data_IF_245150823805
#
_entry.id   IF_245150823805
#
_cell.length_a   1.000
_cell.length_b   1.000
_cell.length_c   1.000
_cell.angle_alpha   90.00
_cell.angle_beta   90.00
_cell.angle_gamma   90.00
#
_symmetry.space_group_name_H-M   'P 1'
#
loop_
_entity.id
_entity.type
_entity.pdbx_description
1 polymer ?
#
# COMPACT_ATOMS: atom_id res chain seq x y z
N UNK A 1 -0.83 31.57 23.17
CA UNK A 1 -1.45 30.63 22.86
C UNK A 1 -1.59 30.77 21.26
N UNK A 2 -0.52 29.78 20.43
CA UNK A 2 -0.87 30.07 19.25
C UNK A 2 -2.63 29.71 19.20
N UNK A 3 -3.51 29.79 17.93
CA UNK A 3 -4.58 29.89 18.30
C UNK A 3 -5.45 28.73 17.87
N UNK A 4 -4.54 27.68 17.86
CA UNK A 4 -4.31 26.01 17.23
C UNK A 4 -5.35 25.32 18.53
N UNK A 5 -6.57 25.25 18.28
CA UNK A 5 -7.21 24.41 19.01
C UNK A 5 -7.80 22.99 18.55
N UNK A 6 -8.49 22.09 19.36
CA UNK A 6 -8.79 20.96 18.74
C UNK A 6 -9.77 20.52 18.14
N UNK A 7 -10.16 21.60 16.85
CA UNK A 7 -11.22 21.58 15.78
C UNK A 7 -9.53 21.88 14.67
N UNK A 8 -8.65 22.04 14.87
CA UNK A 8 -7.37 22.45 13.89
C UNK A 8 -7.15 21.08 13.02
N UNK A 9 -7.41 21.52 11.47
CA UNK A 9 -6.89 20.60 10.98
C UNK A 9 -5.32 20.39 10.37
N UNK A 10 -4.85 19.41 9.34
CA UNK A 10 -3.63 19.34 9.42
C UNK A 10 -3.56 20.14 8.05
N UNK A 11 -3.88 20.96 7.41
CA UNK A 11 -4.06 21.65 6.50
C UNK A 11 -3.94 22.78 7.53
N UNK A 12 -4.53 23.27 8.35
CA UNK A 12 -4.43 24.78 9.11
C UNK A 12 -3.07 24.65 9.56
N UNK A 13 -2.50 23.34 10.07
CA UNK A 13 -1.20 23.67 10.79
C UNK A 13 -0.07 23.67 9.41
N UNK A 14 0.23 23.31 8.38
CA UNK A 14 0.70 23.50 6.82
C UNK A 14 0.37 24.73 6.79
N UNK A 15 -0.50 25.50 6.35
CA UNK A 15 -0.98 26.75 6.00
C UNK A 15 -0.27 27.64 7.16
N UNK A 16 -0.62 27.48 8.56
CA UNK A 16 0.33 28.42 9.82
C UNK A 16 1.65 28.23 9.34
N UNK A 17 2.50 27.10 9.17
CA UNK A 17 3.89 27.16 8.48
C UNK A 17 4.29 27.64 7.70
N UNK A 18 3.32 27.52 6.75
CA UNK A 18 3.99 28.08 5.38
C UNK A 18 3.55 29.96 5.15
N UNK A 19 2.61 30.34 6.14
CA UNK A 19 2.74 31.17 6.52
C UNK A 19 3.32 32.18 7.49
N UNK A 20 4.12 31.67 7.88
CA UNK A 20 5.68 31.93 8.18
C UNK A 20 7.00 31.73 8.06
N UNK A 21 6.63 31.31 7.06
CA UNK A 21 7.66 31.21 6.20
C UNK A 21 8.11 32.75 4.65
N UNK A 22 6.98 32.67 4.64
CA UNK A 22 6.44 34.23 3.90
C UNK A 22 7.18 35.64 4.47
N UNK A 23 6.66 35.27 5.83
CA UNK A 23 6.32 36.55 6.92
C UNK A 23 7.94 37.01 7.27
N UNK A 24 9.05 35.75 7.86
CA UNK A 24 10.67 36.43 8.33
C UNK A 24 11.46 36.41 7.44
N UNK A 25 11.65 37.23 6.54
CA UNK A 25 12.60 37.57 5.83
C UNK A 25 14.16 37.99 7.04
N UNK A 26 13.19 38.39 8.22
CA UNK A 26 14.61 39.06 9.11
C UNK A 26 14.12 38.69 10.69
N UNK A 27 13.28 37.52 10.67
CA UNK A 27 13.70 36.89 12.20
C UNK A 27 14.44 35.09 12.03
N UNK A 28 15.58 34.40 12.37
CA UNK A 28 15.83 33.22 12.31
C UNK A 28 14.43 32.33 13.15
N UNK A 29 13.65 31.81 12.44
CA UNK A 29 12.49 31.00 13.22
C UNK A 29 12.63 29.69 11.85
N UNK A 30 12.99 28.99 11.75
CA UNK A 30 12.66 28.13 10.62
C UNK A 30 12.01 27.19 10.88
N UNK A 31 11.26 26.63 9.44
CA UNK A 31 9.65 25.95 9.78
C UNK A 31 9.88 24.51 10.80
N UNK A 32 11.48 24.32 10.86
CA UNK A 32 11.42 23.28 11.72
C UNK A 32 11.55 23.62 12.44
N UNK A 33 12.08 24.47 13.36
CA UNK A 33 11.80 25.23 14.93
C UNK A 33 10.17 25.09 14.75
N UNK A 34 9.42 25.87 14.18
CA UNK A 34 7.95 26.07 14.80
C UNK A 34 7.48 24.97 14.75
N UNK A 35 7.37 24.28 13.95
CA UNK A 35 6.85 22.94 14.04
C UNK A 35 6.89 22.01 14.66
N UNK A 36 8.55 21.92 15.35
CA UNK A 36 9.03 21.53 16.80
C UNK A 36 7.85 21.99 18.04
N UNK A 37 8.25 23.61 17.78
CA UNK A 37 7.30 24.22 19.18
C UNK A 37 5.83 23.90 19.26
N UNK A 38 5.22 23.52 17.99
CA UNK A 38 3.48 23.54 17.96
C UNK A 38 3.53 22.12 18.16
N UNK A 39 4.36 21.09 18.24
CA UNK A 39 4.37 19.55 18.65
C UNK A 39 4.50 19.45 20.14
N UNK A 40 5.62 20.29 20.31
CA UNK A 40 5.97 20.03 22.08
C UNK A 40 4.92 21.08 23.19
N UNK A 41 3.95 22.11 22.13
CA UNK A 41 2.91 22.96 22.97
C UNK A 41 1.45 21.51 22.86
N UNK A 42 1.31 20.66 21.89
CA UNK A 42 0.18 19.56 21.54
C UNK A 42 0.47 18.83 22.54
N UNK A 43 1.90 17.99 22.61
CA UNK A 43 2.56 17.42 23.51
C UNK A 43 2.11 17.41 25.12
N UNK A 44 2.29 19.12 25.41
CA UNK A 44 1.83 19.41 26.92
C UNK A 44 0.17 19.32 27.21
N UNK A 45 -0.34 19.64 26.22
CA UNK A 45 -1.61 19.41 26.45
C UNK A 45 -2.53 18.41 26.39
N UNK A 46 -1.53 17.34 25.15
CA UNK A 46 -1.89 16.28 25.76
C UNK A 46 -1.74 15.11 27.15
N UNK A 47 -0.43 15.40 27.99
CA UNK A 47 -0.08 14.98 29.19
C UNK A 47 -0.96 15.89 30.07
N UNK A 48 -1.43 17.36 29.89
CA UNK A 48 -2.54 17.77 30.43
C UNK A 48 -3.75 17.22 30.43
N UNK A 49 -4.41 16.94 29.77
CA UNK A 49 -5.86 16.06 29.63
C UNK A 49 -5.66 14.67 30.20
N UNK A 50 -4.48 14.31 29.75
CA UNK A 50 -4.23 12.37 30.69
C UNK A 50 -4.51 12.79 31.66
N UNK A 51 -3.77 13.30 32.47
CA UNK A 51 -3.67 13.93 33.81
C UNK A 51 -5.27 14.18 34.42
N UNK A 52 -6.15 14.49 33.28
CA UNK A 52 -7.15 14.99 33.88
C UNK A 52 -8.37 14.09 33.64
N UNK A 53 -7.87 12.81 32.96
CA UNK A 53 -8.79 11.75 32.58
C UNK A 53 -9.41 11.84 31.55
N UNK A 54 -9.25 12.85 30.72
CA UNK A 54 -10.20 13.35 29.65
C UNK A 54 -9.16 12.79 28.35
N UNK A 55 -9.83 11.50 28.12
CA UNK A 55 -9.40 10.66 27.30
C UNK A 55 -9.99 10.95 25.54
N UNK A 56 -10.69 11.13 25.55
CA UNK A 56 -11.18 12.59 24.46
C UNK A 56 -10.21 13.55 23.48
N UNK A 57 -10.22 14.40 24.90
CA UNK A 57 -9.42 15.43 24.61
C UNK A 57 -8.40 15.53 24.57
N UNK A 58 -7.50 14.55 25.35
CA UNK A 58 -6.44 14.28 25.12
C UNK A 58 -5.92 13.23 23.83
N UNK A 59 -7.09 12.49 23.19
CA UNK A 59 -7.11 11.70 21.88
C UNK A 59 -6.69 12.71 21.05
N UNK A 60 -7.26 14.02 20.68
CA UNK A 60 -7.50 14.99 19.89
C UNK A 60 -5.87 15.62 19.69
N UNK A 61 -5.73 16.03 20.67
CA UNK A 61 -3.80 16.91 20.90
C UNK A 61 -3.02 15.31 20.60
N UNK A 62 -3.00 14.08 20.61
CA UNK A 62 -2.60 13.87 20.02
C UNK A 62 -2.44 12.92 18.60
N UNK A 63 -3.45 13.51 18.05
CA UNK A 63 -3.52 13.61 16.83
C UNK A 63 -3.17 14.71 16.15
N UNK A 64 -3.24 16.41 16.65
CA UNK A 64 -2.23 17.47 16.27
C UNK A 64 -1.32 17.12 16.72
N UNK A 65 -0.76 16.74 17.76
CA UNK A 65 0.95 16.48 17.83
C UNK A 65 1.42 15.22 16.87
N UNK A 66 0.99 14.41 16.67
CA UNK A 66 1.22 13.45 15.15
C UNK A 66 1.26 14.42 14.07
N UNK A 67 0.38 15.16 13.69
CA UNK A 67 0.23 16.14 12.46
C UNK A 67 1.11 17.09 12.13
N UNK A 68 1.71 17.94 13.53
CA UNK A 68 3.01 18.40 13.70
C UNK A 68 4.14 17.68 13.30
N UNK A 69 4.41 16.58 13.85
CA UNK A 69 5.19 15.52 13.81
C UNK A 69 5.41 15.28 12.22
N UNK A 70 4.29 14.80 11.71
CA UNK A 70 5.07 14.69 10.09
C UNK A 70 5.45 16.32 9.59
N UNK A 71 4.77 17.14 9.88
CA UNK A 71 5.18 18.24 9.04
C UNK A 71 6.93 18.52 9.39
N UNK A 72 6.80 18.57 10.96
CA UNK A 72 8.35 18.56 11.33
C UNK A 72 9.61 17.95 10.61
N UNK A 73 9.00 16.69 10.54
CA UNK A 73 10.06 15.78 9.22
C UNK A 73 10.04 15.87 8.28
N UNK A 74 8.89 16.26 7.31
CA UNK A 74 9.13 16.97 6.25
C UNK A 74 9.96 17.95 5.86
N UNK A 75 9.85 19.00 7.23
CA UNK A 75 10.69 19.97 6.76
C UNK A 75 12.49 19.93 7.22
N UNK A 76 12.54 19.01 8.52
CA UNK A 76 14.01 18.76 8.42
C UNK A 76 14.50 17.39 7.42
N UNK A 77 14.03 17.15 6.50
CA UNK A 77 14.16 16.33 5.78
C UNK A 77 15.02 16.90 4.22
N UNK A 78 13.66 18.03 4.19
CA UNK A 78 14.50 18.89 3.31
C UNK A 78 15.45 19.87 3.49
N UNK A 79 15.84 20.18 4.70
CA UNK A 79 17.26 21.22 5.42
C UNK A 79 17.93 20.42 5.57
N UNK A 80 18.29 18.89 4.96
CA UNK A 80 19.62 18.25 5.84
C UNK A 80 20.40 18.06 3.88
N UNK A 81 21.55 18.45 4.43
CA UNK A 81 22.48 18.52 2.97
C UNK A 81 22.75 16.90 2.80
N UNK A 82 23.41 16.38 1.79
CA UNK A 82 23.35 15.35 1.12
C UNK A 82 25.02 14.78 1.36
N UNK A 83 25.34 14.09 2.42
CA UNK A 83 26.43 13.83 3.08
C UNK A 83 26.73 12.00 2.90
N UNK A 84 27.58 11.63 3.09
CA UNK A 84 27.46 10.42 3.31
C UNK A 84 27.02 10.06 4.62
N UNK A 85 27.42 10.43 5.89
CA UNK A 85 26.85 9.93 7.16
C UNK A 85 25.48 10.68 7.30
N UNK A 86 25.28 11.86 6.44
CA UNK A 86 24.08 12.11 6.31
C UNK A 86 22.61 11.35 5.79
N UNK A 87 23.41 10.50 4.94
CA UNK A 87 22.43 9.29 3.87
C UNK A 87 21.09 8.38 4.77
N UNK A 88 22.00 7.88 6.09
CA UNK A 88 21.10 7.00 6.88
C UNK A 88 20.47 7.79 7.30
N UNK A 89 20.56 9.06 7.99
CA UNK A 89 19.46 10.17 8.90
C UNK A 89 18.86 10.31 7.88
N UNK A 90 18.96 10.62 6.44
CA UNK A 90 17.97 11.07 5.48
C UNK A 90 16.57 9.70 5.14
N UNK A 91 17.56 8.81 5.09
CA UNK A 91 16.56 7.25 4.82
C UNK A 91 15.69 6.89 5.91
N UNK A 92 16.07 7.10 7.20
CA UNK A 92 15.34 7.07 8.39
C UNK A 92 14.38 7.64 8.17
N UNK A 93 14.87 9.53 8.19
CA UNK A 93 13.74 10.30 8.15
C UNK A 93 12.27 10.08 6.95
N UNK A 94 12.68 9.43 5.81
CA UNK A 94 11.72 9.27 4.87
C UNK A 94 11.19 8.29 5.14
N UNK A 95 11.45 6.73 5.65
CA UNK A 95 10.66 6.18 5.87
C UNK A 95 9.65 6.56 7.57
N UNK A 96 10.32 7.39 8.43
CA UNK A 96 9.24 7.51 9.43
C UNK A 96 8.32 8.48 9.17
N UNK A 97 8.80 9.10 8.18
CA UNK A 97 7.80 10.14 7.19
C UNK A 97 6.79 9.71 6.15
N UNK A 98 6.99 8.60 5.62
CA UNK A 98 6.25 7.26 5.00
C UNK A 98 5.42 7.15 6.07
N UNK A 99 5.76 6.69 7.33
CA UNK A 99 4.64 5.69 7.97
C UNK A 99 3.74 6.67 8.52
N UNK A 100 4.42 8.21 8.78
CA UNK A 100 2.96 8.76 9.37
C UNK A 100 1.87 9.32 8.21
N UNK A 101 2.62 9.53 6.76
CA UNK A 101 1.49 9.79 5.92
C UNK A 101 0.64 8.93 5.34
N UNK A 102 1.16 7.39 5.55
CA UNK A 102 0.28 6.28 5.65
C UNK A 102 -0.67 5.95 6.65
N UNK A 103 -0.23 6.20 7.74
CA UNK A 103 -0.56 6.37 9.20
C UNK A 103 -1.94 7.59 9.31
N UNK A 104 -2.01 8.41 8.43
CA UNK A 104 -2.92 9.68 8.16
C UNK A 104 -3.64 9.08 7.17
N UNK A 105 -3.44 8.86 5.96
CA UNK A 105 -4.43 8.37 4.71
C UNK A 105 -4.76 7.64 4.92
N UNK A 106 -4.62 6.01 6.01
CA UNK A 106 -5.29 4.89 5.83
C UNK A 106 -6.36 5.03 7.44
N UNK A 107 -5.95 5.68 8.27
CA UNK A 107 -6.52 5.52 9.73
C UNK A 107 -6.65 6.67 9.79
N UNK A 108 -6.74 8.14 9.32
CA UNK A 108 -7.22 9.50 10.09
C UNK A 108 -6.52 9.87 10.90
N UNK A 109 -5.39 9.07 11.77
CA UNK A 109 -5.12 9.27 13.02
C UNK A 109 -6.36 9.10 14.00
N UNK A 110 -7.56 9.62 13.65
CA UNK A 110 -9.22 9.11 14.15
C UNK A 110 -9.35 8.13 14.71
N UNK A 111 -8.29 6.83 14.87
CA UNK A 111 -8.39 5.65 15.67
C UNK A 111 -9.29 4.80 14.96
N UNK A 112 -10.17 5.25 13.80
CA UNK A 112 -10.60 4.24 13.11
C UNK A 112 -9.87 2.66 12.80
N UNK A 113 -10.14 1.72 13.88
CA UNK A 113 -9.23 0.18 13.49
C UNK A 113 -10.02 -0.14 12.13
N UNK A 114 -11.07 0.02 12.07
CA UNK A 114 -11.93 -0.24 11.05
C UNK A 114 -11.94 -0.28 9.86
N UNK A 115 -10.94 1.54 9.74
CA UNK A 115 -10.73 1.86 8.51
C UNK A 115 -9.09 1.64 8.11
N UNK A 116 -8.92 1.58 8.81
CA UNK A 116 -7.05 1.30 8.82
C UNK A 116 -7.12 -0.39 8.30
N UNK A 117 -8.07 -1.35 8.80
CA UNK A 117 -8.10 -2.80 8.22
C UNK A 117 -8.89 -2.70 6.44
N UNK A 118 -10.10 -2.26 6.75
CA UNK A 118 -11.08 -2.27 5.48
C UNK A 118 -9.63 -1.09 4.19
N UNK A 119 -8.77 -0.81 4.40
CA UNK A 119 -8.02 -0.02 3.72
C UNK A 119 -6.91 -1.83 3.64
N UNK A 120 -6.46 -2.48 4.50
CA UNK A 120 -5.39 -4.06 4.05
C UNK A 120 -6.57 -4.52 3.78
N UNK A 121 -7.42 -5.04 3.78
CA UNK A 121 -8.67 -5.80 3.01
C UNK A 121 -8.44 -5.54 1.40
N UNK A 122 -8.74 -4.29 1.04
CA UNK A 122 -8.55 -3.39 -0.01
C UNK A 122 -7.13 -3.66 -1.01
N UNK A 123 -6.03 -3.79 -0.46
CA UNK A 123 -4.75 -4.09 -0.58
C UNK A 123 -4.60 -5.34 -1.11
N UNK A 124 -4.94 -6.36 -0.16
CA UNK A 124 -5.14 -8.07 -0.69
C UNK A 124 -5.94 -8.11 -1.58
N UNK A 125 -7.39 -7.76 -1.69
CA UNK A 125 -8.50 -8.16 -2.94
C UNK A 125 -7.82 -7.57 -4.49
N UNK A 126 -7.03 -6.02 -3.93
CA UNK A 126 -6.14 -5.31 -5.50
C UNK A 126 -5.17 -6.16 -5.77
N UNK A 127 -4.38 -6.84 -4.84
CA UNK A 127 -3.20 -7.63 -5.42
C UNK A 127 -3.64 -9.01 -6.43
N UNK A 128 -4.55 -9.82 -5.34
CA UNK A 128 -5.15 -11.01 -5.41
C UNK A 128 -5.74 -10.69 -7.25
N UNK A 129 -6.61 -9.52 -7.31
CA UNK A 129 -7.44 -9.47 -8.99
C UNK A 129 -6.37 -9.27 -9.77
N UNK A 130 -5.68 -8.11 -9.12
CA UNK A 130 -4.35 -7.68 -10.09
C UNK A 130 -3.08 -8.55 -10.90
N UNK A 131 -3.06 -9.53 -9.75
CA UNK A 131 -1.89 -10.66 -10.07
C UNK A 131 -2.90 -12.08 -11.20
N UNK A 132 -3.56 -11.92 -10.90
CA UNK A 132 -4.89 -12.86 -12.02
C UNK A 132 -4.83 -12.49 -13.03
N UNK A 133 -5.30 -10.82 -13.20
CA UNK A 133 -5.38 -10.88 -15.04
C UNK A 133 -4.01 -10.63 -15.12
N UNK A 134 -3.02 -10.23 -14.66
CA UNK A 134 -1.60 -10.40 -15.08
C UNK A 134 -1.07 -11.77 -15.88
N UNK A 135 -1.41 -12.92 -14.62
CA UNK A 135 -1.36 -13.98 -15.22
C UNK A 135 -1.90 -14.15 -16.53
N UNK A 136 -3.17 -14.13 -16.87
CA UNK A 136 -4.15 -14.07 -17.54
C UNK A 136 -3.74 -13.40 -18.85
N UNK A 137 -3.75 -12.28 -19.20
CA UNK A 137 -3.23 -10.82 -19.89
C UNK A 137 -1.87 -11.81 -20.75
N UNK A 138 -0.76 -12.00 -19.57
CA UNK A 138 0.34 -12.77 -20.29
C UNK A 138 -0.10 -14.54 -21.32
N UNK A 139 -0.56 -14.90 -20.71
CA UNK A 139 -1.42 -16.25 -21.15
C UNK A 139 -1.89 -16.17 -22.39
N UNK A 140 -2.80 -14.52 -23.02
CA UNK A 140 -3.46 -14.21 -24.47
C UNK A 140 -2.72 -13.70 -24.61
N UNK A 141 -1.67 -12.55 -24.77
CA UNK A 141 -0.69 -12.16 -25.66
C UNK A 141 0.35 -13.37 -26.23
N UNK A 142 0.50 -14.22 -25.40
CA UNK A 142 1.47 -15.36 -25.78
C UNK A 142 0.97 -16.52 -26.78
N UNK A 143 -0.56 -16.72 -26.54
CA UNK A 143 -1.35 -17.78 -27.10
C UNK A 143 -1.38 -16.91 -28.09
N UNK A 144 -1.60 -15.73 -28.27
CA UNK A 144 -1.93 -14.97 -29.85
C UNK A 144 -0.49 -15.06 -30.81
N UNK A 145 0.77 -15.16 -30.16
CA UNK A 145 1.84 -15.00 -30.59
C UNK A 145 2.73 -16.19 -31.18
N UNK A 146 2.33 -17.71 -30.64
CA UNK A 146 2.71 -18.64 -31.43
C UNK A 146 1.73 -19.06 -32.27
N UNK A 147 1.04 -18.81 -33.31
CA UNK A 147 -0.07 -18.90 -34.49
C UNK A 147 1.25 -19.47 -35.60
N UNK A 148 2.59 -20.07 -35.35
CA UNK A 148 3.14 -21.11 -36.39
C UNK A 148 3.37 -22.07 -35.59
N UNK A 149 2.13 -22.71 -35.73
CA UNK A 149 1.26 -24.20 -35.77
C UNK A 149 0.61 -24.50 -34.96
N UNK A 150 -1.09 -24.31 -35.25
CA UNK A 150 -1.79 -24.52 -34.36
C UNK A 150 -2.87 -26.26 -34.23
N UNK A 151 -2.18 -26.39 -35.65
CA UNK A 151 -3.32 -27.51 -35.86
C UNK A 151 -3.14 -29.00 -34.92
N UNK A 152 -2.27 -29.54 -34.15
CA UNK A 152 -1.59 -30.47 -33.66
C UNK A 152 -2.55 -29.82 -31.95
N UNK A 153 -2.47 -28.68 -31.56
CA UNK A 153 -2.66 -28.41 -29.85
C UNK A 153 -4.50 -28.19 -30.03
N UNK A 154 -4.39 -27.99 -31.30
CA UNK A 154 -6.42 -27.90 -30.97
C UNK A 154 -7.32 -29.46 -31.24
N UNK A 155 -6.23 -30.03 -31.97
CA UNK A 155 -6.88 -31.49 -31.67
C UNK A 155 -6.86 -31.99 -30.59
N UNK A 156 -6.32 -32.11 -29.53
CA UNK A 156 -5.72 -32.50 -28.60
C UNK A 156 -6.53 -31.73 -27.33
N UNK A 157 -7.12 -30.55 -28.02
CA UNK A 157 -8.34 -29.95 -26.90
C UNK A 157 -9.39 -30.14 -26.84
N UNK A 158 -9.89 -30.40 -28.00
CA UNK A 158 -11.33 -31.10 -28.25
C UNK A 158 -11.34 -32.15 -27.43
N UNK A 159 -10.68 -33.12 -27.43
CA UNK A 159 -10.62 -34.34 -26.91
C UNK A 159 -11.11 -34.27 -25.22
N UNK A 160 -10.59 -33.59 -24.51
CA UNK A 160 -10.60 -32.82 -22.87
C UNK A 160 -11.46 -32.69 -22.35
N UNK A 161 -12.24 -31.73 -23.46
CA UNK A 161 -13.26 -31.05 -22.49
C UNK A 161 -14.80 -31.93 -22.29
N UNK A 162 -14.83 -33.61 -23.02
CA UNK A 162 -15.52 -34.54 -22.65
C UNK A 162 -15.12 -34.68 -20.83
N UNK A 163 -13.89 -34.73 -20.20
CA UNK A 163 -13.74 -34.37 -18.45
C UNK A 163 -14.22 -33.65 -17.73
N UNK A 164 -15.23 -32.82 -18.42
CA UNK A 164 -15.93 -31.42 -17.72
C UNK A 164 -16.62 -32.02 -16.65
N UNK A 165 -16.96 -32.93 -15.88
CA UNK A 165 -18.01 -33.38 -15.40
C UNK A 165 -17.40 -34.09 -14.32
N UNK A 166 -17.18 -33.11 -13.15
CA UNK A 166 -17.44 -33.89 -11.63
C UNK A 166 -17.12 -32.44 -10.75
N UNK A 167 -17.54 -31.57 -11.29
CA UNK A 167 -18.77 -30.15 -10.39
C UNK A 167 -18.51 -30.17 -8.90
N UNK A 168 -17.41 -30.21 -7.77
CA UNK A 168 -16.44 -29.59 -7.13
C UNK A 168 -14.75 -29.10 -6.83
N UNK A 169 -14.46 -29.61 -8.21
CA UNK A 169 -13.42 -29.25 -8.75
C UNK A 169 -13.10 -27.73 -9.40
N UNK A 170 -14.20 -27.06 -9.97
CA UNK A 170 -13.95 -26.04 -11.16
C UNK A 170 -13.45 -24.86 -10.87
N UNK A 171 -12.50 -24.11 -9.67
CA UNK A 171 -11.95 -23.20 -10.19
C UNK A 171 -9.94 -23.67 -10.18
N UNK A 172 -9.88 -24.64 -9.55
CA UNK A 172 -8.62 -25.49 -8.97
C UNK A 172 -7.83 -25.51 -10.55
N UNK A 173 -8.26 -26.72 -11.40
CA UNK A 173 -7.86 -27.21 -12.78
C UNK A 173 -7.57 -25.64 -14.09
N UNK A 174 -8.11 -24.90 -13.86
CA UNK A 174 -8.35 -23.38 -14.38
C UNK A 174 -7.01 -22.86 -14.02
N UNK A 175 -6.98 -22.26 -12.46
CA UNK A 175 -6.06 -22.13 -12.34
C UNK A 175 -4.68 -22.76 -12.46
N UNK A 176 -4.78 -23.69 -12.04
CA UNK A 176 -3.36 -24.80 -11.82
C UNK A 176 -2.74 -24.36 -13.41
N UNK A 177 -4.03 -24.78 -14.50
CA UNK A 177 -3.61 -24.77 -15.63
C UNK A 177 -2.92 -23.23 -16.08
N UNK A 178 -3.49 -22.05 -16.04
CA UNK A 178 -3.23 -21.01 -16.16
C UNK A 178 -1.72 -20.72 -15.32
N UNK A 179 -1.63 -21.29 -14.26
CA UNK A 179 -0.02 -21.38 -13.26
C UNK A 179 1.00 -21.40 -14.20
N UNK A 180 0.42 -23.14 -15.22
CA UNK A 180 1.61 -24.13 -15.76
C UNK A 180 1.84 -23.21 -16.98
N UNK A 181 1.20 -22.71 -17.66
CA UNK A 181 0.89 -22.10 -18.98
C UNK A 181 1.75 -20.43 -18.76
N UNK A 182 1.44 -19.60 -17.83
CA UNK A 182 2.25 -18.47 -17.15
C UNK A 182 3.54 -18.98 -17.08
N UNK A 183 4.26 -19.93 -15.80
CA UNK A 183 5.37 -20.74 -15.72
C UNK A 183 6.38 -20.74 -16.76
N UNK A 184 5.98 -21.55 -18.03
CA UNK A 184 6.33 -22.03 -19.68
C UNK A 184 6.52 -20.42 -19.82
N UNK A 185 5.76 -19.62 -20.47
CA UNK A 185 5.44 -18.29 -21.19
C UNK A 185 6.91 -17.72 -20.61
N UNK A 186 6.61 -17.04 -19.20
CA UNK A 186 7.47 -16.42 -18.45
C UNK A 186 9.14 -16.88 -18.77
N UNK A 187 9.47 -17.93 -18.41
CA UNK A 187 10.35 -18.29 -18.78
C UNK A 187 11.30 -18.16 -19.75
N UNK A 188 10.12 -18.48 -20.77
CA UNK A 188 10.80 -18.35 -22.11
C UNK A 188 11.07 -16.76 -22.34
N UNK A 189 10.15 -15.88 -22.12
CA UNK A 189 10.66 -14.37 -21.88
C UNK A 189 11.56 -13.80 -21.34
N UNK A 190 11.46 -14.53 -19.98
CA UNK A 190 12.75 -14.05 -18.90
C UNK A 190 14.16 -14.53 -19.85
N UNK A 191 14.65 -15.53 -20.21
CA UNK A 191 15.54 -16.10 -21.01
C UNK A 191 16.05 -15.58 -22.71
N UNK A 192 15.07 -14.97 -23.67
CA UNK A 192 14.59 -14.52 -24.25
C UNK A 192 15.03 -13.41 -24.48
N UNK A 193 14.21 -12.29 -23.73
CA UNK A 193 13.98 -10.86 -23.59
C UNK A 193 15.45 -10.02 -23.53
N UNK A 194 15.50 -9.08 -23.87
CA UNK A 194 16.69 -7.90 -23.52
C UNK A 194 16.20 -7.65 -21.74
N UNK A 195 17.17 -7.57 -21.18
CA UNK A 195 17.11 -7.41 -19.87
C UNK A 195 16.20 -5.98 -19.14
N UNK A 196 16.55 -5.24 -20.05
CA UNK A 196 15.73 -3.35 -20.23
C UNK A 196 14.37 -3.29 -20.57
N UNK A 197 13.96 -4.12 -21.72
CA UNK A 197 12.65 -4.39 -21.68
C UNK A 197 12.15 -5.09 -20.89
N UNK A 198 12.69 -6.23 -19.93
CA UNK A 198 12.07 -6.89 -19.10
C UNK A 198 12.09 -5.94 -17.93
N UNK A 199 13.02 -4.93 -17.51
CA UNK A 199 12.74 -3.66 -16.58
C UNK A 199 11.69 -2.52 -16.87
N UNK A 200 11.39 -2.61 -17.91
CA UNK A 200 10.62 -1.29 -18.35
C UNK A 200 9.23 -2.27 -18.16
N UNK A 201 8.89 -3.06 -19.03
CA UNK A 201 7.67 -3.98 -18.02
C UNK A 201 7.13 -4.25 -16.92
N UNK A 202 8.09 -4.57 -15.90
CA UNK A 202 7.84 -4.60 -14.59
C UNK A 202 7.51 -3.36 -14.16
N UNK A 203 8.11 -1.57 -14.37
CA UNK A 203 8.31 -0.95 -13.96
C UNK A 203 6.76 -0.25 -14.08
N UNK A 204 6.09 -0.58 -15.76
CA UNK A 204 5.03 -0.22 -15.99
C UNK A 204 4.02 -0.39 -15.08
N UNK A 205 4.00 -2.34 -14.58
CA UNK A 205 3.49 -3.10 -14.01
C UNK A 205 3.17 -2.46 -12.47
N UNK A 206 4.31 -2.26 -11.97
CA UNK A 206 4.31 -1.56 -10.96
C UNK A 206 3.48 0.04 -10.81
N UNK A 207 3.33 0.70 -11.52
CA UNK A 207 2.97 1.75 -11.94
C UNK A 207 1.43 1.61 -12.03
N UNK A 208 1.70 0.29 -12.89
CA UNK A 208 -0.32 0.40 -13.17
C UNK A 208 -1.24 -0.28 -12.23
N UNK A 209 -0.64 -1.17 -11.01
CA UNK A 209 -0.85 -1.68 -9.57
C UNK A 209 -0.89 -0.69 -9.01
N UNK A 210 -0.33 0.90 -9.23
CA UNK A 210 -0.42 2.03 -7.75
C UNK A 210 -1.67 2.69 -8.35
N UNK A 211 -1.60 3.03 -9.65
CA UNK A 211 -2.80 3.61 -10.43
C UNK A 211 -4.25 3.11 -10.00
N UNK A 212 -4.13 1.37 -10.11
CA UNK A 212 -5.36 1.03 -10.16
C UNK A 212 -5.66 1.34 -8.35
N UNK A 213 -5.23 0.79 -7.41
CA UNK A 213 -4.73 1.05 -6.16
C UNK A 213 -5.28 2.40 -4.94
N UNK A 214 -4.63 3.22 -6.22
CA UNK A 214 -4.91 4.63 -5.72
C UNK A 214 -6.45 5.12 -5.92
N UNK A 215 -6.71 4.49 -7.52
CA UNK A 215 -8.00 4.60 -8.32
C UNK A 215 -9.46 4.46 -7.41
N UNK A 216 -8.97 3.30 -6.69
CA UNK A 216 -9.96 2.06 -5.62
C UNK A 216 -10.20 3.29 -4.51
N UNK A 217 -8.88 3.68 -4.04
CA UNK A 217 -8.87 4.52 -2.84
C UNK A 217 -9.92 5.88 -2.93
N UNK A 218 -9.47 6.34 -4.23
CA UNK A 218 -10.39 7.81 -4.71
C UNK A 218 -11.97 7.37 -4.82
N UNK A 219 -12.18 6.56 -5.50
CA UNK A 219 -13.92 5.87 -5.87
C UNK A 219 -14.13 5.53 -4.40
N UNK A 220 -13.60 5.11 -3.28
CA UNK A 220 -14.11 4.93 -1.89
C UNK A 220 -14.31 6.38 -1.52
N UNK A 221 -14.39 7.36 -1.84
CA UNK A 221 -14.55 8.65 -1.51
C UNK A 221 -16.51 9.23 -1.85
N UNK A 222 -16.89 8.18 -3.03
CA UNK A 222 -17.97 8.31 -3.28
C UNK A 222 -18.98 7.25 -1.96
N UNK A 223 -20.19 7.80 -1.90
CA UNK A 223 -20.54 7.05 -0.49
C UNK A 223 -21.57 5.68 -1.53
N UNK A 224 -21.44 5.69 -2.42
CA UNK A 224 -22.28 4.73 -2.75
C UNK A 224 -21.28 3.32 -3.12
N UNK A 225 -19.95 3.74 -3.81
CA UNK A 225 -18.96 2.82 -4.10
C UNK A 225 -18.23 2.21 -3.26
N UNK A 226 -17.85 3.44 -1.66
CA UNK A 226 -17.45 3.14 -0.70
C UNK A 226 -18.00 1.45 -0.21
N UNK A 227 -19.27 1.27 -0.11
CA UNK A 227 -20.40 0.07 0.51
C UNK A 227 -19.97 -1.07 -0.19
N UNK A 228 -19.83 -0.81 -1.93
CA UNK A 228 -19.74 -1.72 -3.05
C UNK A 228 -18.31 -2.61 -2.37
N UNK A 229 -17.18 -1.13 -2.74
CA UNK A 229 -15.89 -1.66 -3.00
C UNK A 229 -14.95 -2.57 -1.78
N UNK A 230 -15.97 -1.88 -0.59
CA UNK A 230 -15.68 -2.84 0.78
C UNK A 230 -16.30 -3.94 0.62
N UNK A 231 -17.44 -4.51 0.41
CA UNK A 231 -17.80 -5.39 0.54
C UNK A 231 -17.22 -6.31 -0.39
N UNK A 232 -16.49 -6.20 -1.46
CA UNK A 232 -16.31 -6.38 -3.00
C UNK A 232 -14.88 -6.93 -2.09
N UNK A 233 -14.08 -6.22 -1.48
CA UNK A 233 -12.84 -6.62 -1.23
C UNK A 233 -12.56 -7.31 -0.26
N UNK A 234 -13.44 -7.58 0.62
CA UNK A 234 -13.83 -8.48 2.28
C UNK A 234 -14.30 -9.58 1.18
N UNK A 235 -14.79 -10.02 0.37
CA UNK A 235 -15.25 -11.44 -0.36
C UNK A 235 -13.89 -11.82 -1.41
N UNK A 236 -13.50 -11.00 -1.77
CA UNK A 236 -12.47 -11.44 -2.25
C UNK A 236 -10.68 -11.79 -1.19
N UNK A 237 -10.70 -11.00 -0.54
CA UNK A 237 -9.61 -11.57 0.12
C UNK A 237 -10.48 -12.56 1.04
N UNK A 238 -11.50 -12.99 1.58
CA UNK A 238 -11.99 -14.50 1.77
C UNK A 238 -11.86 -15.52 1.01
N UNK A 239 -12.18 -15.31 -0.06
CA UNK A 239 -11.84 -16.09 -0.93
C UNK A 239 -10.26 -16.69 -1.53
N UNK A 240 -9.01 -15.98 -1.43
CA UNK A 240 -7.81 -15.83 -1.11
C UNK A 240 -7.70 -16.90 -0.35
N UNK A 241 -8.19 -16.56 1.18
CA UNK A 241 -7.58 -17.28 2.46
C UNK A 241 -8.34 -18.39 2.19
N UNK A 242 -9.31 -18.90 1.23
CA UNK A 242 -9.76 -20.27 1.56
C UNK A 242 -9.46 -21.12 0.12
N UNK A 243 -8.70 -20.17 -0.90
CA UNK A 243 -8.50 -20.86 -2.06
C UNK A 243 -6.60 -20.94 -1.98
N UNK A 244 -6.27 -20.25 -1.06
CA UNK A 244 -4.77 -20.43 -0.80
C UNK A 244 -4.14 -18.99 0.39
N UNK A 245 -4.44 -19.64 1.75
CA UNK A 245 -3.79 -18.51 2.22
C UNK A 245 -2.39 -18.21 2.19
N UNK A 246 -1.55 -18.63 1.79
CA UNK A 246 -0.24 -18.40 1.18
C UNK A 246 0.16 -17.06 0.80
N UNK A 247 -0.64 -16.80 0.03
CA UNK A 247 -1.11 -15.59 -0.79
C UNK A 247 -1.40 -14.18 0.51
N UNK A 248 -2.46 -14.40 1.38
CA UNK A 248 -2.16 -13.63 1.71
C UNK A 248 -1.36 -12.78 2.91
N UNK A 249 -0.25 -14.04 2.92
CA UNK A 249 1.01 -13.05 3.32
C UNK A 249 2.28 -13.02 2.61
N UNK A 250 2.66 -11.87 2.36
CA UNK A 250 3.24 -11.37 1.42
C UNK A 250 5.01 -12.09 1.77
N UNK A 251 5.57 -12.24 2.78
CA UNK A 251 6.87 -12.88 2.61
C UNK A 251 7.25 -14.31 2.93
N UNK A 252 6.11 -15.32 2.15
CA UNK A 252 5.84 -16.44 2.20
C UNK A 252 6.58 -17.21 0.69
N UNK A 253 6.15 -16.54 -0.34
CA UNK A 253 6.30 -16.51 -1.81
C UNK A 253 7.00 -15.97 -2.08
N UNK A 254 7.80 -14.57 -1.64
CA UNK A 254 8.62 -13.68 -2.02
C UNK A 254 10.31 -14.12 -2.27
N UNK A 255 10.36 -15.14 -1.67
CA UNK A 255 11.31 -15.81 -1.64
C UNK A 255 11.66 -17.55 -2.35
N UNK A 256 10.77 -17.69 -2.32
CA UNK A 256 10.52 -18.91 -3.42
C UNK A 256 11.12 -19.33 -4.59
N UNK A 257 12.46 -19.95 -4.09
CA UNK A 257 13.44 -20.34 -4.93
C UNK A 257 13.37 -20.92 -6.57
N UNK A 258 11.85 -21.11 -6.88
CA UNK A 258 11.12 -20.92 -7.91
C UNK A 258 11.30 -20.41 -9.31
N UNK A 259 11.30 -19.48 -9.00
CA UNK A 259 10.66 -18.00 -10.11
C UNK A 259 11.79 -17.57 -10.34
N UNK A 260 11.93 -17.04 -11.37
CA UNK A 260 13.21 -16.20 -12.25
C UNK A 260 12.92 -14.83 -11.69
N UNK A 261 14.25 -14.15 -11.14
CA UNK A 261 15.09 -12.97 -10.75
C UNK A 261 13.96 -12.00 -11.71
N UNK A 262 13.50 -11.19 -11.43
CA UNK A 262 12.57 -10.31 -12.87
C UNK A 262 11.54 -11.10 -13.07
N UNK A 263 10.38 -11.93 -12.35
CA UNK A 263 9.59 -12.09 -12.81
C UNK A 263 8.53 -11.42 -12.89
N UNK A 264 7.54 -11.00 -13.09
CA UNK A 264 6.43 -10.08 -13.16
C UNK A 264 6.09 -9.82 -11.68
N UNK A 265 5.28 -11.48 -11.55
CA UNK A 265 4.41 -11.76 -10.31
C UNK A 265 5.17 -11.63 -8.95
N UNK A 266 7.03 -11.56 -8.78
CA UNK A 266 7.50 -11.43 -8.07
C UNK A 266 7.75 -10.13 -7.55
N UNK A 267 7.80 -8.83 -8.82
CA UNK A 267 8.44 -7.39 -8.62
C UNK A 267 6.56 -6.73 -7.79
N UNK A 268 5.77 -7.52 -8.64
CA UNK A 268 4.54 -6.56 -7.84
C UNK A 268 4.38 -7.06 -6.62
N UNK A 269 4.69 -8.81 -5.95
CA UNK A 269 4.57 -9.42 -4.69
C UNK A 269 5.10 -8.43 -3.86
N UNK A 270 6.61 -7.85 -4.75
CA UNK A 270 7.46 -7.27 -3.47
C UNK A 270 7.14 -5.78 -2.67
N UNK A 271 6.64 -4.97 -3.92
CA UNK A 271 6.00 -4.20 -3.32
C UNK A 271 4.97 -4.13 -3.00
N UNK A 272 4.04 -5.15 -2.71
CA UNK A 272 2.75 -5.83 -2.24
C UNK A 272 3.20 -6.01 -0.78
N UNK A 273 4.10 -6.48 -0.49
CA UNK A 273 4.72 -6.56 0.95
C UNK A 273 5.27 -5.66 1.44
N UNK A 274 5.94 -4.70 0.93
CA UNK A 274 5.54 -3.34 1.50
C UNK A 274 4.65 -2.60 2.07
N UNK A 275 3.84 -2.56 1.28
CA UNK A 275 2.66 -1.75 1.48
C UNK A 275 1.87 -2.62 2.32
N UNK A 276 1.64 -3.67 2.87
CA UNK A 276 1.63 -4.69 3.45
C UNK A 276 1.66 -4.39 5.08
N UNK A 277 3.11 -4.61 5.11
CA UNK A 277 4.37 -3.51 6.41
C UNK A 277 3.56 -2.58 6.78
N UNK A 278 3.42 -1.48 5.79
CA UNK A 278 2.78 -0.30 6.20
C UNK A 278 1.57 -0.04 6.93
N UNK A 279 0.94 -0.96 5.62
CA UNK A 279 -0.68 -1.09 6.48
C UNK A 279 -0.96 -1.62 7.88
N UNK A 280 -0.22 -3.23 8.08
CA UNK A 280 -0.10 -3.91 9.14
C UNK A 280 0.52 -2.53 10.72
N UNK A 281 1.64 -2.14 10.52
CA UNK A 281 2.24 -0.70 11.49
C UNK A 281 0.96 -0.37 11.60
N UNK A 282 0.22 0.59 10.53
CA UNK A 282 -0.51 1.53 11.09
C UNK A 282 -1.72 0.55 11.63
N UNK A 283 -2.24 -0.19 11.58
CA UNK A 283 -3.01 -0.98 12.25
C UNK A 283 -2.47 -1.49 13.83
N UNK A 284 -1.59 -1.58 13.93
CA UNK A 284 -1.20 -1.97 15.06
C UNK A 284 -0.61 -0.74 16.39
N UNK A 285 -0.53 0.61 15.65
CA UNK A 285 -0.59 1.32 16.63
C UNK A 285 -1.75 1.72 16.66
N UNK A 286 -3.07 1.93 15.77
CA UNK A 286 -4.27 1.51 16.17
C UNK A 286 -5.08 1.16 16.97
N UNK A 287 -4.32 -0.29 17.10
CA UNK A 287 -4.90 -1.15 18.13
C UNK A 287 -4.59 -1.06 19.08
N UNK A 288 -3.44 -0.77 19.21
CA UNK A 288 -2.72 -0.52 20.83
C UNK A 288 -3.36 0.64 21.32
N UNK A 289 -4.11 2.01 20.42
CA UNK A 289 -4.91 3.27 21.18
C UNK A 289 -5.89 2.72 21.35
N UNK A 290 -6.80 1.79 20.78
CA UNK A 290 -7.92 1.50 21.21
C UNK A 290 -8.27 0.04 22.19
N UNK A 291 -7.28 -0.23 22.54
CA UNK A 291 -6.96 -0.79 23.52
C UNK A 291 -6.84 -0.24 25.32
N UNK A 292 -6.71 0.54 25.13
CA UNK A 292 -5.90 1.17 26.15
C UNK A 292 -7.25 2.17 27.22
N UNK A 293 -8.45 1.83 25.92
CA UNK A 293 -9.80 2.97 26.56
C UNK A 293 -10.54 1.46 26.96
#
# INVERSE_FOLDING_TARGET
MLGLNTHTTFEDIEKHLNETETKETNKKVTPYEESYKIRESFTNMKTIFTAKNDVIEASKYRVLELYAEELRIKHENKSLKLTSDTLRKKAKLSVDYLQLLFYRHTSNHHSDLLRAFHSLLLLIATFGIFSFCVMLLVNYFYADLLTLNPIQAIDSYDKNIQSFINYTDLLNPYLFQAINCYDAHIQFFINDADKICLFCGNLMLVIAFFIVFIALILLKSYKIFNAFITIFSYIVSLCILLISPKYLIPAIELFGDKRGLFDPLQVIGGIYTILFILLIFSLQKTARKNSII
#
